data_IF_079034979365
#
_entry.id   IF_079034979365
#
_cell.length_a   1.000
_cell.length_b   1.000
_cell.length_c   1.000
_cell.angle_alpha   90.00
_cell.angle_beta   90.00
_cell.angle_gamma   90.00
#
_symmetry.space_group_name_H-M   'P 1'
#
loop_
_entity.id
_entity.type
_entity.pdbx_description
1 polymer ?
#
# COMPACT_ATOMS: atom_id res chain seq x y z
N UNK A 1 1.43 2.09 -5.27
CA UNK A 1 2.78 2.90 -4.50
C UNK A 1 2.44 2.26 -3.17
N UNK A 2 1.60 2.60 -2.20
CA UNK A 2 1.00 2.16 -0.83
C UNK A 2 2.11 0.55 -0.41
N UNK A 3 2.32 -0.26 -1.57
CA UNK A 3 2.61 -1.58 -1.04
C UNK A 3 4.27 -1.88 -0.93
N UNK A 4 5.45 -0.89 -1.74
CA UNK A 4 6.40 -0.72 -2.16
C UNK A 4 6.85 0.07 -0.51
N UNK A 5 6.04 1.03 -0.27
CA UNK A 5 6.44 1.90 0.91
C UNK A 5 6.66 0.86 2.16
N UNK A 6 5.24 0.06 2.50
CA UNK A 6 5.42 -0.96 3.55
C UNK A 6 6.40 -1.63 3.53
N UNK A 7 6.78 -2.43 2.35
CA UNK A 7 7.73 -3.44 2.13
C UNK A 7 9.28 -2.83 2.71
N UNK A 8 9.58 -1.77 2.34
CA UNK A 8 10.82 -0.81 2.77
C UNK A 8 10.69 -0.24 4.19
N UNK A 9 9.75 -0.58 4.56
CA UNK A 9 9.30 -0.06 6.21
C UNK A 9 9.81 -1.09 7.15
N UNK A 10 8.95 -2.55 6.62
CA UNK A 10 9.35 -3.89 7.02
C UNK A 10 10.98 -4.04 6.89
N UNK A 11 11.76 -3.83 6.26
CA UNK A 11 12.45 -4.69 5.69
C UNK A 11 13.52 -3.51 6.91
N UNK A 12 13.47 -2.31 6.87
CA UNK A 12 13.96 -1.33 7.42
C UNK A 12 14.03 -1.81 9.36
N UNK A 13 13.12 -2.28 9.59
CA UNK A 13 12.82 -2.32 10.71
C UNK A 13 13.11 -3.93 11.38
N UNK A 14 13.30 -4.44 10.54
CA UNK A 14 13.39 -6.00 10.85
C UNK A 14 15.35 -6.13 10.88
N UNK A 15 15.74 -5.54 9.57
CA UNK A 15 17.57 -5.47 10.11
C UNK A 15 17.76 -4.83 11.36
N UNK A 16 16.94 -3.52 11.48
CA UNK A 16 17.84 -2.58 12.77
C UNK A 16 17.26 -3.48 14.04
N UNK A 17 16.35 -4.23 13.77
CA UNK A 17 15.84 -5.46 15.15
C UNK A 17 16.45 -6.36 15.23
N UNK A 18 17.12 -6.66 13.87
CA UNK A 18 18.09 -7.94 13.95
C UNK A 18 19.55 -7.38 14.75
N UNK A 19 20.21 -6.05 14.05
CA UNK A 19 21.72 -5.78 14.21
C UNK A 19 21.47 -5.93 15.69
N UNK A 20 20.38 -4.88 16.51
CA UNK A 20 20.23 -4.85 17.69
C UNK A 20 20.37 -5.81 18.62
N UNK A 21 19.65 -6.97 18.17
CA UNK A 21 19.91 -8.06 18.87
C UNK A 21 20.95 -8.67 18.68
N UNK A 22 21.53 -9.03 17.28
CA UNK A 22 22.93 -9.79 17.39
C UNK A 22 23.76 -8.97 18.08
N UNK A 23 24.13 -7.70 17.75
CA UNK A 23 24.81 -6.71 18.54
C UNK A 23 24.68 -6.70 20.13
N UNK A 24 23.79 -7.19 21.06
CA UNK A 24 23.06 -7.72 22.84
C UNK A 24 23.91 -8.95 22.56
N UNK A 25 23.53 -10.03 22.04
CA UNK A 25 24.09 -11.29 22.26
C UNK A 25 25.42 -11.70 21.88
N UNK A 26 26.20 -10.95 21.10
CA UNK A 26 27.72 -10.27 20.94
C UNK A 26 28.36 -9.88 21.87
N UNK A 27 27.56 -8.74 22.71
CA UNK A 27 28.18 -8.11 24.35
C UNK A 27 27.62 -8.99 25.35
N UNK A 28 26.60 -9.79 25.10
CA UNK A 28 26.59 -10.83 26.21
C UNK A 28 27.45 -12.07 25.84
N UNK A 29 28.14 -12.92 25.16
CA UNK A 29 28.69 -13.70 24.75
C UNK A 29 30.42 -13.56 25.42
N UNK A 30 30.85 -12.10 24.72
CA UNK A 30 32.38 -11.63 24.46
C UNK A 30 32.55 -10.60 25.42
N UNK A 31 31.36 -10.24 26.37
CA UNK A 31 32.17 -8.99 27.45
C UNK A 31 32.58 -9.56 28.33
N UNK A 32 33.34 -8.71 28.93
CA UNK A 32 34.59 -8.17 29.97
C UNK A 32 34.22 -9.58 31.48
N UNK A 33 32.90 -9.44 31.60
CA UNK A 33 31.83 -9.83 32.31
C UNK A 33 30.90 -11.38 32.15
N UNK A 34 30.98 -11.85 31.26
CA UNK A 34 30.32 -13.15 30.40
C UNK A 34 29.92 -14.22 31.77
N UNK A 35 28.81 -13.62 32.45
CA UNK A 35 28.04 -14.74 32.73
C UNK A 35 26.67 -15.12 32.30
N UNK A 36 26.51 -16.02 31.45
CA UNK A 36 25.43 -15.66 30.05
C UNK A 36 24.34 -16.62 30.75
N UNK A 37 24.10 -17.33 31.46
CA UNK A 37 23.11 -18.05 32.12
C UNK A 37 21.77 -17.15 33.38
N UNK A 38 22.84 -16.35 33.51
CA UNK A 38 21.94 -15.19 34.71
C UNK A 38 21.39 -13.80 33.86
N UNK A 39 21.78 -13.73 32.69
CA UNK A 39 21.84 -12.82 31.15
C UNK A 39 20.78 -12.97 30.32
N UNK A 40 19.89 -14.04 30.30
CA UNK A 40 19.35 -14.34 29.11
C UNK A 40 18.05 -13.86 29.52
N UNK A 41 17.89 -13.83 30.81
CA UNK A 41 16.20 -13.44 31.32
C UNK A 41 15.60 -11.96 31.18
N UNK A 42 16.53 -10.79 31.61
CA UNK A 42 16.31 -9.40 31.08
C UNK A 42 16.08 -9.12 29.33
N UNK A 43 16.98 -9.73 28.75
CA UNK A 43 17.04 -9.83 27.53
C UNK A 43 15.52 -10.25 26.72
N UNK A 44 15.15 -11.54 27.16
CA UNK A 44 13.79 -12.11 26.80
C UNK A 44 12.29 -10.85 27.68
N UNK A 45 12.72 -10.60 28.92
CA UNK A 45 11.79 -9.92 29.48
C UNK A 45 11.61 -8.95 28.64
N UNK A 46 12.91 -8.34 28.32
CA UNK A 46 12.87 -6.79 27.15
C UNK A 46 11.97 -7.12 25.90
N UNK A 47 12.02 -8.24 25.45
CA UNK A 47 12.00 -8.42 24.07
C UNK A 47 10.40 -8.72 23.90
N UNK A 48 10.14 -9.58 24.81
CA UNK A 48 8.74 -10.36 25.10
C UNK A 48 7.65 -9.06 25.31
N UNK A 49 7.79 -7.86 26.03
CA UNK A 49 7.49 -6.55 26.55
C UNK A 49 7.07 -5.84 25.51
N UNK A 50 8.11 -5.76 24.99
CA UNK A 50 7.76 -4.53 23.80
C UNK A 50 7.32 -5.47 22.32
N UNK A 51 7.45 -6.41 22.18
CA UNK A 51 6.95 -6.88 21.11
C UNK A 51 5.67 -6.89 21.27
N UNK A 52 4.92 -7.06 22.62
CA UNK A 52 3.60 -7.16 22.94
C UNK A 52 2.80 -5.66 22.96
N UNK A 53 3.80 -5.02 23.38
CA UNK A 53 3.33 -3.32 23.58
C UNK A 53 3.28 -2.70 21.78
N UNK A 54 4.08 -2.89 21.28
CA UNK A 54 4.09 -2.77 19.65
C UNK A 54 3.64 -3.26 18.84
N UNK A 55 3.57 -4.48 19.27
CA UNK A 55 2.31 -5.15 17.99
C UNK A 55 1.12 -4.84 18.04
N UNK A 56 0.52 -4.22 19.12
CA UNK A 56 -1.22 -3.58 18.63
C UNK A 56 -0.98 -2.59 19.16
N UNK A 57 -0.09 -1.36 18.78
CA UNK A 57 0.25 -0.09 18.80
C UNK A 57 -0.25 0.52 19.94
N UNK A 58 0.56 1.54 20.39
CA UNK A 58 0.12 2.42 21.29
C UNK A 58 -1.26 3.98 21.03
N UNK A 59 -2.22 3.31 21.03
CA UNK A 59 -3.45 4.38 21.09
C UNK A 59 -3.07 5.23 21.60
N UNK A 60 -2.53 5.72 22.33
CA UNK A 60 -2.15 6.92 23.14
C UNK A 60 -0.82 7.64 22.95
N UNK A 61 -0.32 8.47 22.41
CA UNK A 61 1.36 8.71 22.45
C UNK A 61 1.74 9.42 23.85
N UNK A 62 0.79 9.45 24.68
CA UNK A 62 1.59 9.35 26.16
C UNK A 62 2.19 7.89 26.82
N UNK A 63 1.67 6.99 26.53
CA UNK A 63 2.53 5.53 26.61
C UNK A 63 2.88 5.06 26.53
N UNK A 64 3.49 6.03 25.42
CA UNK A 64 4.69 5.50 24.49
C UNK A 64 5.97 6.19 25.52
N UNK A 65 5.84 7.58 25.71
CA UNK A 65 6.78 8.50 27.22
C UNK A 65 6.52 7.58 28.47
N UNK A 66 5.16 6.67 28.77
CA UNK A 66 5.79 5.77 30.05
C UNK A 66 6.23 4.55 30.05
N UNK A 67 6.65 4.04 28.64
CA UNK A 67 7.60 2.95 28.33
C UNK A 67 8.30 3.33 28.24
N UNK A 68 8.89 4.25 27.44
CA UNK A 68 10.26 4.85 27.41
C UNK A 68 10.50 4.95 28.61
N UNK A 69 9.54 5.75 29.75
CA UNK A 69 10.12 6.37 31.10
C UNK A 69 10.51 4.77 31.51
N UNK A 70 9.88 4.08 31.51
CA UNK A 70 10.02 2.52 32.26
C UNK A 70 11.68 1.72 31.52
N UNK A 71 11.87 2.02 30.27
CA UNK A 71 12.70 1.47 29.92
C UNK A 71 14.16 1.89 30.31
N UNK A 72 14.45 3.37 30.52
CA UNK A 72 15.06 3.75 30.88
C UNK A 72 15.38 3.53 32.70
N UNK A 73 14.00 3.27 33.25
CA UNK A 73 14.09 3.22 34.72
C UNK A 73 14.66 1.84 35.05
N UNK A 74 14.04 0.88 34.31
CA UNK A 74 14.34 -0.42 34.66
C UNK A 74 15.77 -0.71 34.14
N UNK A 75 16.43 0.03 33.36
CA UNK A 75 17.76 -0.61 32.60
C UNK A 75 18.50 -0.02 33.78
N UNK A 76 18.40 1.40 33.92
CA UNK A 76 19.36 1.80 35.14
C UNK A 76 19.23 0.74 36.65
N UNK A 77 18.17 0.34 36.84
CA UNK A 77 18.05 -0.28 38.27
C UNK A 77 18.44 -1.88 38.23
N UNK A 78 18.58 -2.08 36.98
CA UNK A 78 19.07 -3.52 36.57
C UNK A 78 20.69 -3.43 36.72
N UNK A 79 21.51 -2.51 36.58
CA UNK A 79 22.99 -2.75 36.47
C UNK A 79 23.15 -2.94 35.20
N UNK A 80 24.44 -3.92 35.01
CA UNK A 80 24.75 -5.04 33.83
C UNK A 80 23.92 -5.70 32.95
N UNK A 81 23.08 -6.73 33.79
CA UNK A 81 21.28 -6.79 33.46
C UNK A 81 20.63 -6.37 32.65
N UNK A 82 20.74 -4.71 33.01
CA UNK A 82 19.25 -3.26 32.23
C UNK A 82 20.51 -3.37 31.30
N UNK A 83 21.64 -3.76 30.26
CA UNK A 83 21.93 -3.27 29.05
C UNK A 83 21.24 -4.45 28.03
N UNK A 84 21.22 -5.70 28.54
CA UNK A 84 20.58 -6.56 28.14
C UNK A 84 18.93 -6.23 27.87
N UNK A 85 18.39 -6.27 28.92
CA UNK A 85 16.60 -5.67 29.04
C UNK A 85 16.75 -4.67 27.87
N UNK A 86 17.70 -3.61 27.95
CA UNK A 86 17.47 -2.43 26.79
C UNK A 86 17.90 -3.27 25.27
N UNK A 87 18.30 -3.97 25.31
CA UNK A 87 18.66 -4.61 23.74
C UNK A 87 17.66 -5.54 23.20
N UNK A 88 16.56 -6.13 24.46
CA UNK A 88 15.77 -6.86 23.85
C UNK A 88 14.74 -5.79 23.70
N UNK A 89 14.45 -4.77 24.92
CA UNK A 89 13.61 -3.79 24.54
C UNK A 89 13.35 -3.43 22.91
N UNK A 90 14.74 -2.49 22.87
CA UNK A 90 14.52 -2.11 21.57
C UNK A 90 14.58 -2.87 20.43
N UNK A 91 14.90 -3.94 20.37
CA UNK A 91 15.01 -5.37 19.26
C UNK A 91 12.90 -6.09 19.53
N UNK A 92 13.03 -5.85 20.37
CA UNK A 92 11.60 -6.05 20.61
C UNK A 92 9.91 -5.19 19.69
N UNK A 93 10.80 -4.20 20.03
CA UNK A 93 10.01 -2.61 19.88
C UNK A 93 9.99 -2.62 18.18
N UNK A 94 11.04 -3.26 17.47
CA UNK A 94 10.84 -3.23 15.78
C UNK A 94 10.19 -3.98 15.29
N UNK A 95 10.38 -5.69 16.47
CA UNK A 95 9.77 -6.62 15.51
C UNK A 95 8.38 -6.82 16.18
N UNK A 96 7.93 -5.92 17.06
CA UNK A 96 6.39 -5.69 17.08
C UNK A 96 6.09 -4.62 16.14
N UNK A 97 6.40 -3.62 15.28
CA UNK A 97 5.89 -3.15 14.65
C UNK A 97 6.30 -3.91 13.14
N UNK A 98 7.18 -4.77 12.80
CA UNK A 98 7.03 -5.71 11.83
C UNK A 98 5.77 -6.57 11.47
N UNK A 99 5.27 -6.94 13.15
CA UNK A 99 4.16 -7.94 13.21
C UNK A 99 3.18 -7.22 13.01
N UNK A 100 3.09 -6.06 13.56
CA UNK A 100 1.71 -5.34 13.06
C UNK A 100 1.53 -4.85 11.52
N UNK A 101 2.66 -4.37 11.14
CA UNK A 101 2.93 -4.09 9.45
C UNK A 101 2.49 -5.47 8.41
N UNK A 102 3.11 -6.62 8.93
CA UNK A 102 2.59 -8.06 8.44
C UNK A 102 1.15 -7.99 8.90
N UNK A 103 0.99 -8.26 10.25
CA UNK A 103 -0.54 -8.68 9.90
C UNK A 103 -1.70 -7.76 9.15
N UNK A 104 -1.37 -6.53 9.26
CA UNK A 104 -2.38 -5.29 8.32
C UNK A 104 -2.33 -5.68 6.95
N UNK A 105 -1.35 -6.40 6.49
CA UNK A 105 -1.65 -6.88 5.27
C UNK A 105 -1.68 -8.57 5.14
N UNK A 106 -2.07 -8.98 6.42
CA UNK A 106 -3.09 -10.20 6.12
C UNK A 106 -4.31 -10.10 6.44
N UNK A 107 -5.18 -8.95 7.25
CA UNK A 107 -6.68 -8.29 6.91
C UNK A 107 -6.82 -8.64 5.51
N UNK A 108 -8.06 -10.22 5.64
CA UNK A 108 -8.57 -9.93 4.63
C UNK A 108 -8.90 -9.23 3.27
N UNK A 109 -8.35 -8.65 2.58
CA UNK A 109 -8.24 -7.80 1.26
C UNK A 109 -9.78 -7.89 0.90
N UNK A 110 -10.84 -7.10 0.91
CA UNK A 110 -11.97 -6.93 0.70
C UNK A 110 -11.93 -7.48 -1.37
N UNK A 111 -12.44 -8.41 -1.09
CA UNK A 111 -12.67 -8.96 -2.65
C UNK A 111 -12.89 -8.25 -3.77
N UNK A 112 -13.68 -6.77 -3.43
CA UNK A 112 -13.58 -5.68 -4.58
C UNK A 112 -13.09 -4.61 -3.39
N UNK A 113 -12.51 -3.41 -4.16
CA UNK A 113 -11.97 -2.51 -3.43
C UNK A 113 -12.67 -1.22 -4.86
N UNK A 114 -12.97 -0.02 -3.97
CA UNK A 114 -13.75 1.01 -5.12
C UNK A 114 -12.80 2.86 -4.43
N UNK A 115 -12.38 3.09 -5.37
CA UNK A 115 -11.43 4.52 -4.14
C UNK A 115 -11.49 3.99 -3.03
N UNK A 116 -10.70 3.01 -2.69
CA UNK A 116 -10.01 2.70 -1.48
C UNK A 116 -10.75 2.21 -0.59
N UNK A 117 -12.64 2.01 -0.75
CA UNK A 117 -13.56 1.20 -0.24
C UNK A 117 -13.45 -0.35 -0.43
N UNK A 118 -12.97 -0.92 0.40
CA UNK A 118 -13.52 -2.21 0.59
C UNK A 118 -14.77 -2.94 0.89
N UNK A 119 -14.79 -3.47 -0.19
CA UNK A 119 -16.32 -4.12 -0.81
C UNK A 119 -16.33 -5.62 -0.89
N UNK A 120 -17.27 -6.59 -0.52
CA UNK A 120 -17.14 -7.94 -0.55
C UNK A 120 -17.85 -9.00 -1.51
N UNK A 121 -18.98 -8.12 -2.09
CA UNK A 121 -19.48 -8.51 -3.24
C UNK A 121 -19.52 -7.95 -4.26
N UNK A 122 -19.37 -8.63 -5.69
CA UNK A 122 -19.17 -7.80 -7.17
C UNK A 122 -20.83 -7.23 -7.54
N UNK A 123 -21.60 -7.72 -6.82
CA UNK A 123 -22.95 -6.64 -7.01
C UNK A 123 -22.86 -5.09 -6.63
N UNK A 124 -22.22 -5.11 -5.25
CA UNK A 124 -22.31 -3.82 -4.60
C UNK A 124 -20.71 -3.46 -5.24
N UNK A 125 -20.05 -3.82 -5.61
CA UNK A 125 -18.66 -3.14 -6.52
C UNK A 125 -19.04 -2.69 -7.43
N UNK A 126 -20.00 -3.32 -8.12
CA UNK A 126 -20.88 -2.88 -9.30
C UNK A 126 -21.53 -1.72 -9.70
N UNK A 127 -22.55 -1.44 -8.25
CA UNK A 127 -23.36 -0.72 -7.94
C UNK A 127 -22.48 0.96 -7.29
N UNK A 128 -21.56 0.49 -6.88
CA UNK A 128 -20.41 1.49 -6.36
C UNK A 128 -20.19 2.20 -7.45
N UNK A 129 -18.93 1.43 -8.17
CA UNK A 129 -18.11 1.88 -9.02
C UNK A 129 -18.80 2.30 -10.57
N UNK A 130 -20.04 2.28 -10.64
CA UNK A 130 -20.98 3.14 -11.34
C UNK A 130 -21.61 4.53 -10.59
N UNK A 131 -21.83 4.42 -9.47
CA UNK A 131 -22.04 5.75 -8.63
C UNK A 131 -21.13 6.75 -8.98
N UNK A 132 -19.79 6.14 -8.73
CA UNK A 132 -18.51 7.02 -8.60
C UNK A 132 -18.04 7.57 -10.26
N UNK A 133 -18.73 6.47 -11.29
CA UNK A 133 -18.19 6.83 -12.50
C UNK A 133 -19.14 8.02 -12.88
N UNK A 134 -20.16 7.70 -12.67
CA UNK A 134 -21.33 8.96 -12.60
C UNK A 134 -21.16 9.99 -12.16
N UNK A 135 -20.18 10.51 -10.70
CA UNK A 135 -19.65 11.44 -10.55
C UNK A 135 -18.43 12.39 -10.86
N UNK A 136 -17.79 11.70 -11.83
CA UNK A 136 -16.65 12.33 -12.46
C UNK A 136 -16.78 13.97 -13.49
N UNK A 137 -16.29 14.27 -12.53
CA UNK A 137 -16.70 15.99 -12.87
C UNK A 137 -15.20 16.52 -13.18
N UNK A 138 -13.74 16.02 -12.93
CA UNK A 138 -12.86 16.26 -13.49
C UNK A 138 -11.83 17.17 -12.34
N UNK A 139 -12.73 17.58 -11.37
CA UNK A 139 -12.05 18.61 -10.21
C UNK A 139 -12.17 17.99 -8.65
N UNK A 140 -13.59 17.92 -8.16
CA UNK A 140 -13.66 16.98 -6.96
C UNK A 140 -13.18 15.71 -6.92
N UNK A 141 -14.36 14.92 -7.61
CA UNK A 141 -13.86 13.78 -8.42
C UNK A 141 -13.72 13.40 -9.79
N UNK A 142 -11.94 13.30 -9.72
CA UNK A 142 -11.43 13.49 -10.77
C UNK A 142 -10.98 11.80 -11.38
N UNK A 143 -11.27 11.38 -10.36
CA UNK A 143 -10.41 9.55 -10.41
C UNK A 143 -11.82 8.71 -9.80
N UNK A 144 -12.07 7.38 -11.08
CA UNK A 144 -12.28 6.10 -10.51
C UNK A 144 -11.46 5.19 -10.07
N UNK A 145 -10.88 4.53 -9.30
CA UNK A 145 -10.27 3.41 -8.91
C UNK A 145 -11.02 2.32 -8.90
N UNK A 146 -10.85 0.76 -9.25
CA UNK A 146 -11.65 -0.35 -9.13
C UNK A 146 -10.75 -1.45 -9.38
N UNK A 147 -10.39 -2.25 -8.22
CA UNK A 147 -9.23 -3.28 -7.88
C UNK A 147 -10.00 -4.35 -7.54
N UNK A 148 -9.38 -5.47 -7.80
CA UNK A 148 -9.82 -7.16 -7.63
C UNK A 148 -8.43 -7.75 -7.54
N UNK A 149 -7.94 -7.73 -6.18
CA UNK A 149 -6.97 -8.46 -5.80
C UNK A 149 -5.62 -7.54 -6.42
N UNK A 150 -4.76 -8.08 -7.16
CA UNK A 150 -3.76 -7.35 -8.22
C UNK A 150 -4.65 -6.80 -9.53
N UNK A 151 -5.15 -7.52 -9.95
CA UNK A 151 -5.76 -6.27 -10.91
C UNK A 151 -6.50 -4.81 -10.68
N UNK A 152 -6.54 -4.15 -11.32
CA UNK A 152 -7.32 -2.57 -11.29
C UNK A 152 -7.58 -2.03 -12.81
N UNK A 153 -8.20 -0.97 -12.46
CA UNK A 153 -8.83 -0.72 -12.95
C UNK A 153 -8.98 1.07 -12.94
N UNK A 154 -8.77 1.73 -14.05
CA UNK A 154 -8.40 3.28 -13.64
C UNK A 154 -9.63 4.28 -14.33
N UNK A 155 -10.40 5.08 -14.22
CA UNK A 155 -11.12 6.09 -15.25
C UNK A 155 -10.51 7.34 -14.72
N UNK A 156 -10.03 8.70 -15.24
CA UNK A 156 -9.68 9.64 -15.13
C UNK A 156 -10.49 10.60 -15.77
N UNK A 157 -10.76 11.80 -15.76
CA UNK A 157 -11.10 13.12 -16.80
C UNK A 157 -12.75 13.64 -15.91
N UNK A 158 -13.59 14.23 -17.08
CA UNK A 158 -14.95 14.85 -16.61
C UNK A 158 -16.29 14.05 -17.21
N UNK A 159 -17.25 13.95 -16.83
CA UNK A 159 -18.72 13.45 -17.43
C UNK A 159 -18.57 14.37 -18.80
N UNK A 160 -19.71 14.53 -20.17
CA UNK A 160 -19.96 13.03 -20.44
C UNK A 160 -18.37 12.30 -21.37
N UNK A 161 -18.07 12.93 -22.06
CA UNK A 161 -17.40 12.97 -23.10
C UNK A 161 -15.18 12.73 -22.99
N UNK A 162 -15.10 13.48 -21.49
CA UNK A 162 -13.36 13.68 -21.51
C UNK A 162 -12.67 12.72 -20.40
N UNK A 163 -13.00 10.73 -21.01
CA UNK A 163 -12.79 10.05 -20.07
C UNK A 163 -11.76 9.23 -20.15
N UNK A 164 -10.74 9.06 -19.64
CA UNK A 164 -9.14 8.37 -19.51
C UNK A 164 -9.05 7.15 -19.41
N UNK A 165 -9.45 5.65 -19.48
CA UNK A 165 -9.61 4.49 -19.34
C UNK A 165 -8.41 3.55 -19.53
N UNK A 166 -8.03 3.01 -18.06
CA UNK A 166 -6.37 2.05 -18.04
C UNK A 166 -7.21 1.23 -17.34
N UNK A 167 -6.57 -0.20 -17.97
CA UNK A 167 -6.54 -1.34 -17.03
C UNK A 167 -5.29 -1.83 -16.64
N UNK A 168 -5.11 -2.91 -16.13
CA UNK A 168 -3.46 -4.17 -15.76
C UNK A 168 -4.17 -5.04 -14.99
N UNK A 169 -3.88 -6.27 -15.27
CA UNK A 169 -4.29 -7.63 -14.48
C UNK A 169 -3.74 -7.63 -13.27
N UNK A 170 -2.49 -7.26 -13.29
CA UNK A 170 -1.46 -7.00 -12.29
C UNK A 170 -0.67 -5.30 -11.90
N UNK A 171 -1.41 -4.93 -11.25
CA UNK A 171 -0.97 -3.26 -10.56
C UNK A 171 0.36 -2.94 -9.89
N UNK A 172 1.08 -4.19 -9.64
CA UNK A 172 2.39 -4.24 -8.99
C UNK A 172 3.48 -3.96 -10.30
N UNK A 173 2.69 -4.27 -11.58
CA UNK A 173 3.73 -4.57 -12.68
C UNK A 173 3.64 -3.23 -13.68
N UNK A 174 4.16 -2.32 -13.67
CA UNK A 174 3.68 -1.17 -14.36
C UNK A 174 4.18 -1.19 -15.76
N UNK A 175 4.74 -2.17 -16.23
CA UNK A 175 4.56 -2.34 -17.53
C UNK A 175 3.17 -3.28 -18.51
N UNK A 176 2.76 -3.87 -17.37
CA UNK A 176 1.26 -4.35 -17.91
C UNK A 176 -0.39 -3.33 -18.44
N UNK A 177 -0.05 -1.71 -18.15
CA UNK A 177 -0.91 -1.28 -18.02
C UNK A 177 -1.18 -1.04 -19.48
N UNK A 178 -2.76 -1.21 -20.07
CA UNK A 178 -3.05 -0.83 -21.52
C UNK A 178 -4.26 0.55 -21.18
N UNK A 179 -4.46 1.33 -22.01
CA UNK A 179 -5.54 2.28 -22.14
C UNK A 179 -6.15 2.10 -23.20
N UNK A 180 -7.50 2.14 -23.03
CA UNK A 180 -8.82 2.62 -23.80
C UNK A 180 -8.74 3.13 -25.05
N UNK A 181 -8.61 2.76 -26.46
CA UNK A 181 -8.80 3.46 -27.28
C UNK A 181 -10.27 3.42 -28.13
N UNK A 182 -10.40 4.91 -28.78
CA UNK A 182 -11.27 5.04 -29.23
C UNK A 182 -11.18 4.58 -30.83
N UNK A 183 -11.72 3.57 -31.25
CA UNK A 183 -11.42 3.40 -32.86
C UNK A 183 -12.05 4.40 -33.80
N UNK A 184 -12.51 5.03 -33.38
CA UNK A 184 -13.71 6.34 -33.82
C UNK A 184 -12.92 7.42 -34.43
N UNK A 185 -11.92 7.31 -33.86
CA UNK A 185 -11.49 8.83 -33.74
C UNK A 185 -9.63 8.92 -34.03
N UNK A 186 -10.00 9.32 -36.10
CA UNK A 186 -8.08 8.93 -36.23
C UNK A 186 -7.57 9.97 -36.52
N UNK A 187 -7.53 11.11 -35.18
CA UNK A 187 -7.10 12.36 -35.31
C UNK A 187 -6.03 12.21 -33.92
N UNK A 188 -4.73 12.50 -33.95
CA UNK A 188 -3.78 12.81 -32.92
C UNK A 188 -3.86 14.39 -32.21
N UNK A 189 -5.12 14.82 -32.30
CA UNK A 189 -5.36 16.07 -31.32
C UNK A 189 -5.41 15.90 -29.91
N UNK A 190 -4.40 16.60 -29.52
CA UNK A 190 -4.42 16.75 -28.23
C UNK A 190 -5.62 17.01 -27.70
N UNK A 191 -6.42 16.99 -26.63
CA UNK A 191 -7.53 17.32 -25.77
C UNK A 191 -7.28 17.36 -24.78
N UNK A 192 -7.49 18.09 -24.21
CA UNK A 192 -7.55 18.77 -22.28
C UNK A 192 -8.32 18.11 -21.83
N UNK A 193 -7.74 17.04 -21.11
CA UNK A 193 -8.67 16.03 -19.50
C UNK A 193 -8.66 16.48 -18.35
N UNK A 194 -9.25 17.35 -17.96
CA UNK A 194 -9.04 17.48 -16.26
C UNK A 194 -8.98 16.40 -15.24
N UNK A 195 -7.91 16.18 -14.65
CA UNK A 195 -7.41 15.97 -13.94
C UNK A 195 -7.57 15.97 -12.23
N UNK A 196 -8.50 16.45 -11.47
CA UNK A 196 -8.52 17.52 -10.26
C UNK A 196 -7.53 19.03 -10.14
N UNK A 197 -6.78 19.05 -9.78
CA UNK A 197 -6.06 20.51 -10.72
C UNK A 197 -5.33 20.86 -11.36
N UNK A 198 -5.08 19.65 -12.39
CA UNK A 198 -4.70 20.13 -12.84
C UNK A 198 -5.18 19.62 -14.78
N UNK A 199 -4.77 20.21 -15.69
CA UNK A 199 -5.25 19.56 -17.05
C UNK A 199 -4.14 18.74 -17.62
N UNK A 200 -4.40 17.08 -17.84
CA UNK A 200 -3.91 16.56 -19.03
C UNK A 200 -4.12 16.44 -20.25
N UNK A 201 -2.96 16.73 -21.30
CA UNK A 201 -3.19 16.56 -22.91
C UNK A 201 -2.70 15.26 -23.29
N UNK A 202 -3.87 14.90 -24.11
CA UNK A 202 -4.39 13.47 -24.06
C UNK A 202 -4.11 13.14 -25.64
N UNK A 203 -3.65 12.63 -26.56
CA UNK A 203 -4.35 12.18 -27.82
C UNK A 203 -6.12 11.92 -27.86
N UNK A 204 -6.19 12.27 -28.82
CA UNK A 204 -8.14 12.23 -28.49
C UNK A 204 -8.62 10.81 -28.84
N UNK A 205 -7.97 9.94 -29.48
CA UNK A 205 -8.10 8.83 -29.78
C UNK A 205 -8.31 8.31 -28.25
N UNK A 206 -7.64 8.30 -27.11
CA UNK A 206 -7.71 7.55 -25.90
C UNK A 206 -8.31 7.83 -24.98
N UNK A 207 -9.35 9.37 -25.46
CA UNK A 207 -10.35 10.18 -25.07
C UNK A 207 -11.41 9.59 -25.12
N UNK A 208 -12.31 8.60 -24.39
CA UNK A 208 -13.71 8.08 -24.79
C UNK A 208 -14.84 8.79 -23.71
N UNK A 209 -16.14 8.80 -24.44
CA UNK A 209 -17.67 8.68 -23.27
C UNK A 209 -17.76 7.86 -22.73
N UNK A 210 -19.13 8.33 -22.12
CA UNK A 210 -18.99 7.41 -20.45
C UNK A 210 -19.42 6.03 -20.98
N UNK A 211 -20.35 5.71 -21.95
CA UNK A 211 -20.71 4.22 -22.19
C UNK A 211 -19.61 3.77 -23.16
N UNK A 212 -18.94 3.83 -23.64
CA UNK A 212 -17.39 3.51 -23.98
C UNK A 212 -17.07 2.85 -22.67
N UNK A 213 -16.56 3.50 -21.72
CA UNK A 213 -16.17 3.40 -20.54
C UNK A 213 -16.76 2.58 -19.56
N UNK A 214 -18.22 2.63 -19.63
CA UNK A 214 -18.92 1.99 -18.69
C UNK A 214 -19.24 0.40 -19.13
N UNK A 215 -18.75 -0.11 -20.53
CA UNK A 215 -18.90 -1.19 -21.06
C UNK A 215 -17.62 -1.78 -21.26
N UNK A 216 -16.24 -1.05 -20.97
CA UNK A 216 -15.27 -1.09 -20.53
C UNK A 216 -15.20 -1.52 -18.44
N UNK A 217 -15.83 -1.25 -17.94
CA UNK A 217 -15.74 -1.51 -16.83
C UNK A 217 -16.76 -2.23 -16.47
N UNK A 218 -17.99 -2.53 -17.32
CA UNK A 218 -18.94 -3.99 -17.07
C UNK A 218 -17.80 -4.91 -17.23
N UNK A 219 -16.63 -5.17 -18.48
CA UNK A 219 -15.71 -6.24 -19.17
C UNK A 219 -14.98 -6.39 -18.06
N UNK A 220 -14.13 -5.67 -17.10
CA UNK A 220 -13.03 -5.80 -16.48
C UNK A 220 -13.71 -6.29 -14.84
N UNK A 221 -14.84 -6.06 -14.26
CA UNK A 221 -16.36 -6.85 -13.32
C UNK A 221 -16.12 -8.08 -13.64
N UNK A 222 -16.08 -8.52 -15.14
CA UNK A 222 -16.35 -9.98 -15.26
C UNK A 222 -15.32 -10.46 -15.61
N UNK A 223 -14.10 -10.41 -15.80
CA UNK A 223 -12.83 -10.60 -15.84
C UNK A 223 -11.52 -9.93 -15.52
N UNK A 224 -11.39 -9.60 -14.43
CA UNK A 224 -10.29 -8.61 -13.71
C UNK A 224 -8.93 -8.60 -14.26
N UNK A 225 -8.17 -9.59 -14.73
CA UNK A 225 -6.66 -10.93 -14.93
C UNK A 225 -6.56 -11.00 -16.04
N UNK A 226 -7.85 -10.59 -17.22
CA UNK A 226 -7.76 -11.26 -18.65
C UNK A 226 -6.59 -10.56 -19.35
N UNK A 227 -5.54 -11.61 -19.53
CA UNK A 227 -4.06 -11.21 -20.33
C UNK A 227 -4.72 -10.96 -21.57
N UNK A 228 -5.40 -11.47 -22.32
CA UNK A 228 -5.67 -11.18 -23.97
C UNK A 228 -6.65 -9.69 -23.73
N UNK A 229 -6.40 -8.96 -23.94
CA UNK A 229 -7.08 -7.61 -24.10
C UNK A 229 -7.33 -7.53 -25.97
N UNK A 230 -8.64 -6.92 -26.11
CA UNK A 230 -9.24 -7.07 -27.01
C UNK A 230 -8.55 -5.35 -27.95
N UNK A 231 -8.91 -5.92 -29.50
CA UNK A 231 -8.38 -4.67 -30.25
C UNK A 231 -8.21 -3.29 -29.59
N UNK A 232 -9.45 -2.85 -28.80
CA UNK A 232 -9.77 -1.62 -28.20
C UNK A 232 -8.66 -1.46 -26.74
N UNK A 233 -7.94 -2.44 -26.86
CA UNK A 233 -7.06 -1.64 -25.25
C UNK A 233 -5.28 -1.69 -26.19
N UNK A 234 -5.01 -0.49 -26.16
CA UNK A 234 -3.38 -0.34 -26.63
C UNK A 234 -2.59 -0.71 -25.14
N UNK A 235 -1.90 -1.65 -25.63
CA UNK A 235 -0.74 -1.99 -24.24
C UNK A 235 0.81 -1.33 -24.87
N UNK A 236 1.14 -0.10 -25.24
CA UNK A 236 2.38 -0.66 -25.36
C UNK A 236 2.62 0.81 -24.45
N UNK A 237 3.58 0.89 -24.67
CA UNK A 237 4.89 2.03 -23.34
C UNK A 237 3.40 3.50 -23.28
N UNK A 238 3.13 3.46 -24.38
CA UNK A 238 2.24 5.11 -23.85
C UNK A 238 0.63 4.81 -23.26
N UNK A 239 0.31 3.66 -23.03
CA UNK A 239 -0.22 3.58 -21.53
C UNK A 239 0.30 4.07 -20.43
N UNK A 240 1.36 3.70 -20.50
CA UNK A 240 2.05 4.01 -19.18
C UNK A 240 2.33 5.63 -19.42
N UNK A 241 3.14 6.21 -20.56
CA UNK A 241 3.16 7.51 -20.80
C UNK A 241 1.47 8.28 -20.52
N UNK A 242 0.57 7.59 -20.60
CA UNK A 242 -0.79 8.35 -20.60
C UNK A 242 -1.36 7.62 -19.13
N UNK A 243 -0.83 7.14 -18.29
CA UNK A 243 -1.17 7.19 -16.87
C UNK A 243 -0.91 8.55 -16.06
N UNK A 244 -2.27 8.78 -16.00
CA UNK A 244 -2.37 10.25 -15.28
C UNK A 244 -1.94 9.49 -13.83
N UNK A 245 -0.45 10.25 -13.41
CA UNK A 245 0.11 9.91 -12.06
C UNK A 245 0.28 11.44 -11.36
N UNK A 246 -0.77 11.26 -10.52
CA UNK A 246 -0.97 12.60 -9.25
C UNK A 246 0.22 11.94 -8.01
#
# INVERSE_FOLDING_TARGET
MAGKKTRNEIWFHSIFGALVLAGTVALMLFGVNSSVSTSIGPLLAGLALSIHVFRFGLPWRWLTVLFLASFFVVGLLLGQPGLQWMGGFLAGAQFGVVWRLAAQKTTVKATWTVNGKGIDTLSEARKTARQQLDLLDGERFHRLVVEHGPARFEVAGSLPSKLVCHRNGDAENDFSWAVLQNSGQPEDRSVEVPIGRIEGFIPSRYVNDVGTVDEALKEFLRDPATASLGPEWDTAEIAFDLRLSA
#
